data_IF_307483229147
#
_entry.id   IF_307483229147
#
_cell.length_a   1.000
_cell.length_b   1.000
_cell.length_c   1.000
_cell.angle_alpha   90.00
_cell.angle_beta   90.00
_cell.angle_gamma   90.00
#
_symmetry.space_group_name_H-M   'P 1'
#
loop_
_entity.id
_entity.type
_entity.pdbx_description
1 polymer ?
#
# COMPACT_ATOMS: atom_id res chain seq x y z
N UNK A 1 -6.11 0.52 7.52
CA UNK A 1 -6.78 0.12 5.69
C UNK A 1 -8.78 -0.43 6.30
N UNK A 2 -8.41 -0.96 7.29
CA UNK A 2 -9.54 -1.69 7.59
C UNK A 2 -10.50 -0.72 8.40
N UNK A 3 -10.40 0.27 9.07
CA UNK A 3 -10.54 1.84 9.55
C UNK A 3 -11.62 2.52 8.59
N UNK A 4 -10.83 2.32 7.62
CA UNK A 4 -11.27 3.34 6.80
C UNK A 4 -12.71 2.63 5.89
N UNK A 5 -12.82 1.26 5.54
CA UNK A 5 -13.52 0.46 4.96
C UNK A 5 -14.87 0.15 6.22
N UNK A 6 -14.86 0.14 7.10
CA UNK A 6 -15.47 0.57 8.39
C UNK A 6 -16.12 1.52 8.50
N UNK A 7 -15.47 2.68 8.44
CA UNK A 7 -16.49 4.13 8.28
C UNK A 7 -16.68 4.47 6.96
N UNK A 8 -16.75 3.67 5.76
CA UNK A 8 -17.61 3.44 4.46
C UNK A 8 -17.01 4.04 3.80
N UNK A 9 -16.10 4.99 4.21
CA UNK A 9 -14.39 5.59 2.85
C UNK A 9 -13.90 3.97 2.39
N UNK A 10 -14.25 3.48 1.22
CA UNK A 10 -14.08 2.62 0.36
C UNK A 10 -12.86 3.32 -0.73
N UNK A 11 -12.96 5.01 -0.91
CA UNK A 11 -12.08 5.48 -1.93
C UNK A 11 -10.36 5.80 -1.22
N UNK A 12 -10.53 5.71 -0.08
CA UNK A 12 -9.27 6.32 0.81
C UNK A 12 -8.05 4.93 0.68
N UNK A 13 -8.91 3.44 1.09
CA UNK A 13 -7.92 2.34 1.10
C UNK A 13 -8.04 1.79 -0.47
N UNK A 14 -8.96 1.87 -1.55
CA UNK A 14 -8.65 2.01 -2.79
C UNK A 14 -7.63 2.54 -3.54
N UNK A 15 -7.46 3.85 -3.09
CA UNK A 15 -6.02 4.25 -3.62
C UNK A 15 -4.78 3.84 -3.07
N UNK A 16 -4.82 3.99 -1.84
CA UNK A 16 -3.11 3.57 -0.99
C UNK A 16 -2.99 1.92 -1.57
N UNK A 17 -4.27 0.74 -2.00
CA UNK A 17 -3.66 0.36 -2.56
C UNK A 17 -3.39 -0.14 -3.55
N UNK A 18 -3.75 0.65 -4.53
CA UNK A 18 -3.90 1.11 -5.95
C UNK A 18 -1.86 0.98 -5.86
N UNK A 19 -1.61 2.67 -5.33
CA UNK A 19 -0.38 2.75 -5.39
C UNK A 19 0.62 1.82 -5.00
N UNK A 20 0.22 0.88 -3.53
CA UNK A 20 1.19 0.07 -2.92
C UNK A 20 1.55 -1.12 -3.96
N UNK A 21 0.40 -1.36 -4.95
CA UNK A 21 0.53 -2.89 -5.39
C UNK A 21 0.94 -2.17 -6.92
N UNK A 22 0.08 -1.66 -7.35
CA UNK A 22 0.20 -1.26 -8.67
C UNK A 22 1.75 -0.83 -8.88
N UNK A 23 2.09 0.48 -8.34
CA UNK A 23 3.34 1.34 -8.44
C UNK A 23 4.56 1.17 -7.75
N UNK A 24 4.38 0.34 -6.41
CA UNK A 24 5.56 -0.09 -6.03
C UNK A 24 5.86 -1.44 -5.62
N UNK A 25 4.99 -2.54 -5.53
CA UNK A 25 5.22 -4.00 -5.46
C UNK A 25 5.80 -4.84 -6.62
N UNK A 26 4.94 -4.36 -7.86
CA UNK A 26 5.13 -4.97 -9.35
C UNK A 26 6.34 -4.95 -9.64
N UNK A 27 6.40 -3.22 -9.86
CA UNK A 27 7.90 -2.56 -10.05
C UNK A 27 9.23 -2.79 -9.68
N UNK A 28 9.11 -2.90 -8.02
CA UNK A 28 10.24 -3.61 -7.78
C UNK A 28 10.41 -4.79 -7.40
N UNK A 29 9.14 -5.57 -7.80
CA UNK A 29 9.37 -6.94 -8.09
C UNK A 29 10.17 -7.67 -9.22
N UNK A 30 9.59 -6.44 -10.23
CA UNK A 30 10.11 -6.87 -11.36
C UNK A 30 11.97 -6.13 -11.45
N UNK A 31 12.09 -5.36 -10.71
CA UNK A 31 13.67 -4.58 -10.80
C UNK A 31 14.11 -5.56 -10.14
N UNK A 32 14.04 -5.87 -8.66
CA UNK A 32 14.89 -7.07 -7.95
C UNK A 32 14.99 -8.54 -8.22
N UNK A 33 13.76 -8.85 -9.15
CA UNK A 33 13.95 -10.78 -9.23
C UNK A 33 14.70 -10.45 -10.28
N UNK A 34 14.39 -9.56 -11.46
CA UNK A 34 15.66 -9.94 -12.76
C UNK A 34 16.64 -8.71 -12.60
N UNK A 35 17.10 -8.18 -12.20
CA UNK A 35 18.24 -6.64 -12.33
C UNK A 35 19.34 -7.30 -11.08
N UNK A 36 18.72 -7.63 -9.98
CA UNK A 36 19.88 -7.78 -8.72
C UNK A 36 20.51 -9.13 -8.45
N UNK A 37 20.24 -10.35 -9.21
CA UNK A 37 20.17 -11.60 -9.19
C UNK A 37 19.89 -11.91 -7.97
N UNK A 38 18.55 -11.29 -7.29
CA UNK A 38 17.96 -11.37 -6.01
C UNK A 38 16.92 -12.67 -6.31
N UNK A 39 16.35 -13.21 -7.73
CA UNK A 39 15.74 -14.01 -7.54
C UNK A 39 14.12 -13.73 -7.16
N UNK A 40 13.66 -14.80 -6.64
CA UNK A 40 12.55 -14.85 -5.75
C UNK A 40 12.70 -13.62 -4.37
N UNK A 41 13.82 -13.48 -4.09
CA UNK A 41 13.96 -13.07 -2.89
C UNK A 41 13.87 -11.47 -3.20
N UNK A 42 13.57 -11.23 -4.77
CA UNK A 42 13.58 -10.07 -5.16
C UNK A 42 12.17 -9.32 -4.67
N UNK A 43 11.64 -10.53 -5.27
CA UNK A 43 9.42 -10.57 -4.91
C UNK A 43 9.33 -10.27 -3.50
N UNK A 44 9.85 -11.02 -2.56
CA UNK A 44 9.83 -11.32 -0.57
C UNK A 44 9.97 -9.55 -0.61
N UNK A 45 11.37 -8.97 -0.66
CA UNK A 45 11.52 -8.00 -0.72
C UNK A 45 10.94 -6.58 -1.33
N UNK A 46 10.22 -6.82 -2.25
CA UNK A 46 9.08 -5.52 -3.06
C UNK A 46 7.90 -6.20 -1.97
N UNK A 47 7.64 -6.95 -1.42
CA UNK A 47 6.09 -7.03 -1.17
C UNK A 47 6.80 -6.37 0.32
N UNK A 48 7.77 -6.52 1.46
CA UNK A 48 7.91 -5.74 2.74
C UNK A 48 7.53 -4.40 2.49
N UNK A 49 8.59 -3.93 0.99
CA UNK A 49 8.53 -2.37 0.94
C UNK A 49 6.96 -1.65 0.91
N UNK A 50 6.30 -2.77 -0.45
CA UNK A 50 4.96 -2.24 -0.55
C UNK A 50 3.73 -2.26 0.77
N UNK A 51 3.98 -3.08 1.54
CA UNK A 51 3.50 -3.25 2.92
C UNK A 51 4.25 -2.22 3.93
N UNK A 52 5.11 -2.02 4.07
CA UNK A 52 5.62 -0.64 4.88
C UNK A 52 5.20 0.78 4.44
N UNK A 53 5.32 1.11 2.95
CA UNK A 53 4.64 1.99 2.46
C UNK A 53 3.00 2.41 2.29
N UNK A 54 2.02 0.99 2.08
CA UNK A 54 1.10 1.01 3.03
C UNK A 54 0.65 1.65 3.86
N UNK A 55 1.16 1.09 5.03
CA UNK A 55 1.13 1.19 6.64
C UNK A 55 1.32 2.71 6.78
N UNK A 56 2.52 3.21 6.34
CA UNK A 56 2.61 4.32 6.93
C UNK A 56 2.06 5.46 6.15
N UNK A 57 1.96 5.42 4.89
CA UNK A 57 0.58 6.05 4.05
C UNK A 57 -0.75 6.01 4.93
N UNK A 58 -1.12 5.17 5.10
CA UNK A 58 -2.86 4.48 5.92
C UNK A 58 -2.46 5.23 7.26
N UNK A 59 -1.61 5.34 7.82
CA UNK A 59 -1.12 5.72 9.64
C UNK A 59 -1.49 7.65 9.22
N UNK A 60 -0.86 8.47 7.94
CA UNK A 60 -1.11 9.40 7.53
C UNK A 60 -1.99 10.13 7.78
N UNK A 61 -2.98 9.22 6.91
CA UNK A 61 -4.38 9.42 5.93
C UNK A 61 -5.09 9.29 7.58
N UNK A 62 -4.59 8.63 8.20
CA UNK A 62 -5.72 8.09 9.39
C UNK A 62 -6.05 9.27 10.42
N UNK A 63 -4.55 9.75 10.52
CA UNK A 63 -3.91 10.68 11.26
C UNK A 63 -4.70 11.62 11.05
N UNK A 64 -4.56 12.28 9.67
CA UNK A 64 -5.56 13.55 9.28
C UNK A 64 -7.22 13.00 9.66
N UNK A 65 -7.60 12.47 10.18
CA UNK A 65 -9.16 12.11 10.62
C UNK A 65 -10.12 12.44 9.11
N UNK A 66 -10.01 12.89 8.58
CA UNK A 66 -11.03 13.53 7.31
C UNK A 66 -11.86 12.36 7.00
N UNK A 67 -11.24 10.67 7.04
CA UNK A 67 -12.26 9.41 6.91
C UNK A 67 -13.35 9.76 8.12
N UNK A 68 -13.04 10.60 9.37
CA UNK A 68 -14.73 10.65 10.19
C UNK A 68 -15.71 11.41 9.47
N UNK A 69 -15.52 12.49 8.89
CA UNK A 69 -16.18 13.35 7.69
C UNK A 69 -17.20 12.60 6.91
N UNK A 70 -17.26 11.32 6.40
CA UNK A 70 -17.94 10.94 5.33
C UNK A 70 -18.78 10.39 6.58
N UNK A 71 -20.53 10.61 5.92
CA UNK A 71 -21.60 10.39 6.61
C UNK A 71 -21.60 8.57 5.98
N UNK A 72 -22.08 8.19 6.97
CA UNK A 72 -22.21 6.85 6.50
C UNK A 72 -23.72 6.06 6.10
#
# INVERSE_FOLDING_TARGET
IQSFNGAGDTITPTKINFFAFWLIEIPLAYLFAIHTGLDDKGVYYAIIASETFMTIWGIILFRKGKWKLNKV
#
